data_IF_999954279255
#
_entry.id   IF_999954279255
#
_cell.length_a   1.000
_cell.length_b   1.000
_cell.length_c   1.000
_cell.angle_alpha   90.00
_cell.angle_beta   90.00
_cell.angle_gamma   90.00
#
_symmetry.space_group_name_H-M   'P 1'
#
loop_
_entity.id
_entity.type
_entity.pdbx_description
1 polymer ?
#
# COMPACT_ATOMS: atom_id res chain seq x y z
N UNK A 1 -3.81 19.78 16.99
CA UNK A 1 -4.83 21.07 16.15
C UNK A 1 -4.70 20.80 14.76
N UNK A 2 -4.42 20.07 14.04
CA UNK A 2 -4.69 19.79 12.54
C UNK A 2 -6.32 19.06 12.67
N UNK A 3 -6.30 18.07 13.23
CA UNK A 3 -7.47 17.27 12.82
C UNK A 3 -8.87 18.07 12.96
N UNK A 4 -8.60 18.88 13.65
CA UNK A 4 -9.97 19.90 14.54
C UNK A 4 -10.32 20.62 13.45
N UNK A 5 -9.08 21.17 12.75
CA UNK A 5 -9.15 22.26 11.10
C UNK A 5 -9.36 21.62 10.21
N UNK A 6 -8.99 20.36 9.90
CA UNK A 6 -9.48 19.53 8.67
C UNK A 6 -10.90 19.13 8.78
N UNK A 7 -11.31 18.92 10.38
CA UNK A 7 -12.83 18.62 10.59
C UNK A 7 -13.79 19.55 9.90
N UNK A 8 -13.09 20.65 10.82
CA UNK A 8 -13.73 22.01 10.50
C UNK A 8 -14.41 22.44 8.89
N UNK A 9 -13.12 22.34 8.09
CA UNK A 9 -12.81 22.07 6.33
C UNK A 9 -14.02 21.65 5.70
N UNK A 10 -13.73 19.76 6.25
CA UNK A 10 -14.42 19.55 5.40
C UNK A 10 -16.26 19.60 5.87
N UNK A 11 -16.51 19.93 7.20
CA UNK A 11 -18.18 20.38 7.45
C UNK A 11 -18.29 21.78 6.90
N UNK A 12 -17.45 22.57 6.92
CA UNK A 12 -17.57 24.00 6.18
C UNK A 12 -18.10 23.82 4.79
N UNK A 13 -17.25 22.87 4.01
CA UNK A 13 -16.75 23.75 2.58
C UNK A 13 -17.04 21.89 1.37
N UNK A 14 -17.39 21.05 1.94
CA UNK A 14 -17.86 20.02 1.34
C UNK A 14 -19.34 20.20 1.13
N UNK A 15 -19.74 20.06 -0.29
CA UNK A 15 -21.12 20.15 -0.16
C UNK A 15 -21.91 18.68 -1.62
N UNK A 16 -22.42 18.46 -1.04
CA UNK A 16 -23.15 17.62 -2.21
C UNK A 16 -24.42 17.48 -2.64
N UNK A 17 -24.55 18.19 -3.91
CA UNK A 17 -25.46 18.19 -4.48
C UNK A 17 -26.38 17.12 -4.83
N UNK A 18 -27.59 17.62 -5.13
CA UNK A 18 -28.71 16.88 -5.90
C UNK A 18 -28.36 16.09 -7.20
N UNK A 19 -27.51 16.14 -7.73
CA UNK A 19 -26.79 15.45 -9.28
C UNK A 19 -26.00 14.38 -8.59
N UNK A 20 -26.29 14.10 -7.31
CA UNK A 20 -24.56 13.28 -7.20
C UNK A 20 -23.19 14.01 -6.98
N UNK A 21 -23.26 14.88 -6.93
CA UNK A 21 -21.69 15.85 -7.36
C UNK A 21 -21.39 15.89 -5.87
N UNK A 22 -20.16 15.90 -5.82
CA UNK A 22 -19.33 16.36 -4.37
C UNK A 22 -18.08 17.52 -4.57
N UNK A 23 -18.56 18.76 -4.08
CA UNK A 23 -17.87 19.79 -4.69
C UNK A 23 -16.86 20.54 -3.16
N UNK A 24 -16.08 20.71 -3.89
CA UNK A 24 -15.26 21.89 -2.19
C UNK A 24 -15.24 23.30 -3.10
N UNK A 25 -14.94 24.41 -2.55
CA UNK A 25 -14.38 26.02 -2.97
C UNK A 25 -13.13 25.76 -3.30
N UNK A 26 -12.14 25.01 -3.21
CA UNK A 26 -10.70 24.98 -3.50
C UNK A 26 -10.27 23.69 -4.52
N UNK A 27 -11.58 23.47 -4.75
CA UNK A 27 -11.61 21.76 -5.58
C UNK A 27 -12.20 22.01 -6.87
N UNK A 28 -11.81 21.08 -7.76
CA UNK A 28 -12.76 20.57 -9.09
C UNK A 28 -13.60 19.99 -8.47
N UNK A 29 -15.26 19.66 -8.81
CA UNK A 29 -16.39 18.88 -8.09
C UNK A 29 -16.16 17.57 -8.70
N UNK A 30 -16.42 16.51 -8.33
CA UNK A 30 -16.57 15.23 -9.11
C UNK A 30 -18.12 15.21 -9.41
N UNK A 31 -18.05 15.69 -10.97
CA UNK A 31 -19.08 15.86 -11.53
C UNK A 31 -19.87 14.21 -12.30
N UNK A 32 -20.67 14.06 -12.26
CA UNK A 32 -21.19 12.77 -13.35
C UNK A 32 -22.09 13.89 -14.69
N UNK A 33 -21.42 12.87 -15.43
CA UNK A 33 -22.00 13.72 -17.09
C UNK A 33 -23.50 13.49 -16.89
N UNK A 34 -24.79 14.42 -17.75
CA UNK A 34 -25.49 15.00 -17.14
C UNK A 34 -27.00 13.20 -17.82
N UNK A 35 -26.39 12.88 -18.54
CA UNK A 35 -27.07 11.62 -19.12
C UNK A 35 -26.68 10.75 -18.19
N UNK A 36 -25.70 10.42 -17.43
CA UNK A 36 -25.43 9.37 -15.98
C UNK A 36 -26.41 10.01 -15.21
N UNK A 37 -26.50 11.36 -14.68
CA UNK A 37 -27.16 11.62 -13.72
C UNK A 37 -28.58 11.42 -13.56
N UNK A 38 -29.05 11.33 -14.98
CA UNK A 38 -30.93 11.04 -15.03
C UNK A 38 -30.58 9.25 -14.82
N UNK A 39 -29.90 8.97 -15.31
CA UNK A 39 -29.84 7.43 -15.19
C UNK A 39 -30.17 6.94 -13.74
N UNK A 40 -29.07 7.69 -12.90
CA UNK A 40 -28.84 7.49 -11.06
C UNK A 40 -29.98 7.55 -10.77
N UNK A 41 -30.99 8.72 -10.83
CA UNK A 41 -31.90 9.08 -10.58
C UNK A 41 -33.36 8.36 -10.01
N UNK A 42 -32.97 7.07 -11.43
CA UNK A 42 -34.24 6.37 -11.59
C UNK A 42 -33.16 5.20 -10.76
N UNK A 43 -32.38 4.76 -10.52
CA UNK A 43 -31.96 3.96 -9.49
C UNK A 43 -32.88 3.52 -8.21
N UNK A 44 -32.66 2.52 -8.07
CA UNK A 44 -32.99 2.48 -6.07
C UNK A 44 -32.32 3.25 -5.19
N UNK A 45 -32.95 3.93 -4.14
CA UNK A 45 -32.65 4.69 -3.06
C UNK A 45 -31.07 4.42 -2.87
N UNK A 46 -31.22 2.87 -1.99
CA UNK A 46 -29.70 1.95 -1.59
C UNK A 46 -28.92 1.91 -2.78
N UNK A 47 -28.70 2.15 -3.81
CA UNK A 47 -27.97 2.15 -5.01
C UNK A 47 -27.02 3.45 -5.15
N UNK A 48 -28.35 4.67 -5.47
CA UNK A 48 -28.08 5.68 -5.21
C UNK A 48 -26.87 6.18 -4.03
N UNK A 49 -26.91 5.90 -2.68
CA UNK A 49 -26.58 5.90 -1.62
C UNK A 49 -25.05 5.50 -1.54
N UNK A 50 -25.24 4.27 -1.95
CA UNK A 50 -24.07 3.67 -1.55
C UNK A 50 -23.08 4.06 -2.72
N UNK A 51 -23.34 4.93 -3.97
CA UNK A 51 -22.87 5.14 -5.07
C UNK A 51 -22.15 6.86 -4.19
N UNK A 52 -23.22 7.46 -3.79
CA UNK A 52 -23.08 8.73 -3.24
C UNK A 52 -21.87 8.71 -2.09
N UNK A 53 -21.52 7.76 -0.72
CA UNK A 53 -20.85 7.26 0.19
C UNK A 53 -19.45 7.10 -0.41
N UNK A 54 -19.32 6.01 -1.59
CA UNK A 54 -17.80 6.09 -2.29
C UNK A 54 -17.38 7.04 -3.01
N UNK A 55 -18.15 8.28 -3.61
CA UNK A 55 -17.75 9.20 -4.04
C UNK A 55 -16.81 10.30 -2.83
N UNK A 56 -18.27 10.01 -1.65
CA UNK A 56 -17.09 11.20 -0.65
C UNK A 56 -16.40 10.72 -0.02
N UNK A 57 -16.41 9.18 0.34
CA UNK A 57 -15.06 8.91 0.79
C UNK A 57 -14.32 8.63 -0.15
N UNK A 58 -13.68 8.24 -1.56
CA UNK A 58 -12.87 8.51 -2.05
C UNK A 58 -12.77 10.36 -2.40
N UNK A 59 -13.39 11.15 -2.29
CA UNK A 59 -13.18 12.33 -2.20
C UNK A 59 -12.16 12.75 -1.04
N UNK A 60 -12.35 13.04 0.27
CA UNK A 60 -12.24 12.94 1.15
C UNK A 60 -10.76 11.88 1.37
N UNK A 61 -10.98 11.04 1.36
CA UNK A 61 -9.69 10.25 1.63
C UNK A 61 -8.23 10.81 0.22
N UNK A 62 -8.59 11.05 -0.63
CA UNK A 62 -7.90 12.14 -2.08
C UNK A 62 -7.37 13.07 -1.49
N UNK A 63 -7.85 13.80 -0.81
CA UNK A 63 -8.13 15.31 -0.74
C UNK A 63 -7.18 15.44 0.53
N UNK A 64 -7.87 14.95 1.73
CA UNK A 64 -7.14 15.10 3.13
C UNK A 64 -6.36 14.02 3.73
N UNK A 65 -6.99 12.50 3.21
CA UNK A 65 -5.77 12.06 3.91
C UNK A 65 -4.15 11.42 3.16
N UNK A 66 -4.27 11.31 1.96
CA UNK A 66 -3.31 10.89 0.93
C UNK A 66 -3.08 12.35 -0.16
N UNK A 67 -3.59 13.29 -0.16
CA UNK A 67 -3.28 14.24 -0.76
C UNK A 67 -3.28 14.28 -2.25
N UNK A 68 -3.66 12.87 -2.83
CA UNK A 68 -3.13 12.45 -4.37
C UNK A 68 -4.37 13.72 -4.75
N UNK A 69 -5.38 14.35 -4.64
CA UNK A 69 -6.18 14.79 -5.80
C UNK A 69 -6.42 16.24 -5.49
N UNK A 70 -5.24 16.60 -4.12
CA UNK A 70 -5.29 17.75 -4.13
C UNK A 70 -5.15 18.88 -5.19
N UNK A 71 -3.53 18.53 -6.12
CA UNK A 71 -3.28 18.74 -7.31
C UNK A 71 -3.99 18.52 -8.45
N UNK A 72 -4.77 17.57 -8.70
CA UNK A 72 -5.43 17.16 -9.74
C UNK A 72 -6.47 18.03 -9.86
N UNK A 73 -7.13 18.36 -8.32
CA UNK A 73 -8.75 19.18 -8.23
C UNK A 73 -8.51 20.67 -8.10
N UNK A 74 -6.92 20.82 -8.02
CA UNK A 74 -6.49 22.55 -7.80
C UNK A 74 -7.33 23.50 -8.89
N UNK A 75 -8.59 24.13 -8.90
CA UNK A 75 -8.70 24.93 -9.80
C UNK A 75 -8.41 26.36 -9.61
N UNK A 76 -7.25 26.84 -10.63
CA UNK A 76 -7.16 27.86 -10.57
C UNK A 76 -5.57 27.86 -9.61
N UNK A 77 -4.76 27.24 -10.46
CA UNK A 77 -3.41 27.93 -9.78
C UNK A 77 -2.46 27.86 -10.87
N UNK A 78 -2.54 28.10 -12.26
CA UNK A 78 -1.66 28.06 -13.61
C UNK A 78 -1.50 29.52 -13.71
N UNK A 79 -1.25 30.45 -12.92
CA UNK A 79 -0.74 31.59 -13.45
C UNK A 79 0.66 31.91 -12.27
N UNK A 80 0.32 31.85 -11.28
CA UNK A 80 1.73 32.21 -10.82
C UNK A 80 2.73 30.82 -10.02
N UNK A 81 2.62 30.05 -10.28
CA UNK A 81 3.55 28.85 -10.07
C UNK A 81 4.78 28.81 -11.13
N UNK A 82 4.54 29.19 -12.25
CA UNK A 82 5.45 29.29 -13.29
C UNK A 82 7.13 29.97 -12.94
N UNK A 83 7.34 30.62 -11.34
CA UNK A 83 8.52 30.53 -10.80
C UNK A 83 9.26 30.07 -9.61
N UNK A 84 8.81 28.77 -9.12
CA UNK A 84 8.95 28.09 -7.93
C UNK A 84 9.27 26.94 -8.62
N UNK A 85 10.45 26.33 -8.31
CA UNK A 85 11.14 24.69 -8.87
C UNK A 85 10.45 24.02 -8.00
N UNK A 86 9.45 23.52 -7.69
CA UNK A 86 8.18 22.56 -7.32
C UNK A 86 7.87 21.83 -8.12
N UNK A 87 7.67 22.11 -9.22
CA UNK A 87 7.80 20.85 -10.72
C UNK A 87 8.57 20.46 -10.77
N UNK A 88 10.09 20.32 -10.49
CA UNK A 88 11.07 19.20 -11.08
C UNK A 88 10.29 17.76 -10.29
N UNK A 89 9.76 17.67 -9.49
CA UNK A 89 9.31 16.36 -8.85
C UNK A 89 7.76 16.09 -8.53
N UNK A 90 7.75 16.12 -10.35
CA UNK A 90 6.94 15.03 -11.23
C UNK A 90 7.87 13.95 -11.37
N UNK A 91 8.43 13.47 -11.07
CA UNK A 91 9.07 11.86 -10.52
C UNK A 91 8.30 11.19 -10.85
N UNK A 92 8.07 9.96 -11.94
CA UNK A 92 7.10 8.85 -12.18
C UNK A 92 8.06 7.82 -10.61
N UNK A 93 8.31 8.58 -9.76
CA UNK A 93 8.21 6.98 -9.06
C UNK A 93 7.24 6.48 -7.95
N UNK A 94 5.84 6.63 -8.79
CA UNK A 94 5.50 5.91 -7.54
C UNK A 94 4.94 4.69 -8.78
N UNK A 95 4.85 3.55 -8.53
CA UNK A 95 4.43 1.96 -8.56
C UNK A 95 3.23 1.50 -7.59
N UNK A 96 1.83 1.37 -8.26
CA UNK A 96 0.86 1.18 -7.78
C UNK A 96 0.24 2.08 -6.52
N UNK A 97 0.69 3.26 -6.27
CA UNK A 97 0.70 4.60 -5.08
C UNK A 97 1.97 4.62 -3.91
N UNK A 98 3.10 3.53 -4.34
CA UNK A 98 3.81 3.71 -3.08
C UNK A 98 5.25 4.47 -4.07
N UNK A 99 5.57 5.13 -3.02
CA UNK A 99 6.76 6.00 -3.51
C UNK A 99 7.94 5.45 -3.22
N UNK A 100 8.42 5.08 -4.23
CA UNK A 100 9.44 4.13 -4.77
C UNK A 100 10.81 4.66 -4.45
N UNK A 101 11.14 6.11 -4.17
CA UNK A 101 12.36 6.59 -3.35
C UNK A 101 12.43 6.21 -2.28
N UNK A 102 11.49 6.56 -1.74
CA UNK A 102 10.89 7.09 0.16
C UNK A 102 11.19 4.88 0.52
N UNK A 103 10.03 4.01 -0.92
CA UNK A 103 10.31 2.47 -0.37
C UNK A 103 12.09 2.23 -0.38
N UNK A 104 12.59 2.57 -1.38
CA UNK A 104 14.16 2.25 -1.61
C UNK A 104 15.21 2.49 -0.14
N UNK A 105 14.53 3.70 0.08
CA UNK A 105 15.45 4.35 1.44
C UNK A 105 14.82 3.36 3.13
N UNK A 106 13.66 3.44 3.23
CA UNK A 106 13.17 2.32 4.10
C UNK A 106 13.74 0.68 3.91
N UNK A 107 13.71 -0.18 2.51
CA UNK A 107 14.33 -0.76 2.47
C UNK A 107 15.98 -1.12 2.62
N UNK A 108 16.43 -0.05 2.11
CA UNK A 108 18.54 -0.17 2.63
C UNK A 108 18.34 0.18 3.73
N UNK A 109 17.50 0.69 4.96
CA UNK A 109 17.83 0.93 6.22
C UNK A 109 16.92 -0.31 6.63
N UNK A 110 16.81 -1.48 6.47
CA UNK A 110 16.10 -2.53 6.74
C UNK A 110 17.57 -2.90 7.34
N UNK A 111 17.86 -3.69 8.18
CA UNK A 111 18.57 -4.68 8.80
C UNK A 111 18.53 -6.27 8.58
N UNK A 112 17.29 -6.51 8.11
CA UNK A 112 16.83 -7.83 8.50
C UNK A 112 17.07 -8.57 6.78
N UNK A 113 17.45 -10.24 7.13
CA UNK A 113 18.29 -10.99 6.22
C UNK A 113 17.11 -11.70 5.27
N UNK A 114 16.21 -11.51 6.06
CA UNK A 114 15.16 -12.31 4.97
C UNK A 114 14.65 -13.99 5.97
N UNK A 115 13.92 -14.67 5.92
CA UNK A 115 13.62 -15.44 6.51
C UNK A 115 12.58 -16.64 5.73
N UNK A 116 12.73 -17.76 6.15
CA UNK A 116 12.33 -19.16 5.76
C UNK A 116 10.80 -19.52 6.25
N UNK A 117 9.85 -19.06 4.69
CA UNK A 117 8.44 -19.57 4.56
C UNK A 117 8.49 -20.77 4.21
N UNK A 118 8.28 -21.91 5.35
CA UNK A 118 7.69 -23.37 5.45
C UNK A 118 6.62 -23.59 4.70
N UNK A 119 6.49 -24.59 4.33
CA UNK A 119 5.66 -25.75 3.52
C UNK A 119 4.84 -25.25 2.16
N UNK A 120 6.07 -25.48 1.68
CA UNK A 120 6.18 -24.74 0.10
C UNK A 120 6.06 -26.55 -0.73
N UNK A 121 5.61 -26.77 -1.41
CA UNK A 121 5.44 -28.17 -2.54
C UNK A 121 6.24 -27.57 -3.81
N UNK A 122 7.28 -28.61 -4.02
CA UNK A 122 7.79 -28.31 -5.42
C UNK A 122 6.92 -29.44 -5.91
N UNK A 123 6.28 -28.55 -7.56
CA UNK A 123 5.03 -28.58 -8.39
C UNK A 123 5.97 -29.44 -9.90
N UNK A 124 7.48 -28.64 -9.95
CA UNK A 124 7.94 -28.98 -11.57
C UNK A 124 9.36 -28.63 -11.26
N UNK A 125 10.27 -29.04 -11.91
CA UNK A 125 12.01 -28.38 -12.27
C UNK A 125 11.39 -28.36 -13.77
N UNK A 126 12.05 -26.33 -13.79
CA UNK A 126 11.67 -26.01 -15.41
C UNK A 126 13.49 -26.65 -16.26
N UNK A 127 13.53 -26.38 -17.45
CA UNK A 127 14.55 -26.61 -17.74
C UNK A 127 15.91 -25.92 -17.86
N UNK A 128 15.82 -24.89 -17.61
CA UNK A 128 16.95 -24.03 -16.61
C UNK A 128 17.37 -24.53 -15.09
N UNK A 129 16.94 -25.70 -14.87
CA UNK A 129 17.30 -25.70 -13.05
C UNK A 129 16.54 -24.80 -12.38
N UNK A 130 15.24 -24.11 -12.52
CA UNK A 130 14.67 -23.48 -11.67
C UNK A 130 13.40 -24.11 -11.28
N UNK A 131 12.88 -24.35 -9.85
CA UNK A 131 12.07 -25.33 -9.21
C UNK A 131 10.51 -24.17 -8.88
N UNK A 132 9.48 -24.58 -9.79
CA UNK A 132 8.06 -24.06 -9.72
C UNK A 132 7.67 -24.97 -7.84
N UNK A 133 7.80 -23.93 -7.39
CA UNK A 133 6.55 -24.39 -5.49
C UNK A 133 5.14 -23.73 -5.72
N UNK A 134 4.47 -24.66 -4.87
CA UNK A 134 3.08 -23.98 -4.66
C UNK A 134 2.56 -24.07 -3.29
N UNK A 135 1.77 -22.79 -2.71
CA UNK A 135 1.59 -22.65 -1.10
C UNK A 135 0.19 -21.81 -1.82
N UNK A 136 -0.78 -22.50 -1.57
CA UNK A 136 -2.36 -21.72 -1.11
C UNK A 136 -2.55 -20.63 -2.47
N UNK A 137 -2.33 -21.90 -3.50
CA UNK A 137 -2.76 -21.01 -5.16
C UNK A 137 -2.01 -20.60 -5.39
N UNK A 138 -0.56 -19.67 -4.89
CA UNK A 138 0.34 -19.62 -5.21
C UNK A 138 1.48 -20.04 -5.84
N UNK A 139 2.09 -19.94 -6.97
CA UNK A 139 2.97 -20.11 -7.60
C UNK A 139 4.42 -19.44 -7.92
N UNK A 140 5.15 -19.81 -7.42
CA UNK A 140 6.62 -18.99 -7.54
C UNK A 140 7.74 -19.83 -8.25
N UNK A 141 8.53 -19.08 -9.09
CA UNK A 141 9.83 -19.95 -9.47
C UNK A 141 11.14 -19.51 -8.75
N UNK A 142 12.19 -20.41 -8.60
CA UNK A 142 12.55 -20.36 -7.69
C UNK A 142 14.05 -20.74 -7.70
N UNK A 143 15.15 -20.21 -7.60
CA UNK A 143 16.39 -20.48 -7.63
C UNK A 143 16.70 -21.65 -6.21
N UNK A 144 17.25 -22.81 -6.98
CA UNK A 144 17.78 -23.53 -5.39
C UNK A 144 18.87 -23.43 -4.51
N UNK A 145 20.10 -22.06 -4.90
CA UNK A 145 20.97 -21.60 -4.58
C UNK A 145 20.92 -20.56 -4.13
N UNK A 146 19.71 -19.56 -4.14
CA UNK A 146 19.35 -18.35 -3.46
C UNK A 146 18.56 -18.77 -2.45
N UNK A 147 17.18 -19.37 -2.99
CA UNK A 147 15.92 -19.48 -2.14
C UNK A 147 16.04 -20.67 -1.10
N UNK A 148 16.38 -22.09 -1.27
CA UNK A 148 16.77 -23.02 -0.80
C UNK A 148 17.33 -23.04 0.20
N UNK A 149 17.30 -23.80 1.81
CA UNK A 149 18.40 -23.81 2.60
C UNK A 149 19.36 -24.58 2.13
N UNK A 150 20.61 -25.17 2.56
CA UNK A 150 21.61 -26.00 2.42
C UNK A 150 20.88 -27.46 2.83
N UNK A 151 20.55 -27.51 3.30
CA UNK A 151 19.92 -28.97 3.28
C UNK A 151 19.04 -29.76 2.44
N UNK A 152 18.18 -28.34 1.76
CA UNK A 152 17.08 -28.77 0.86
C UNK A 152 17.39 -28.56 -0.60
N UNK A 153 18.87 -28.19 -0.89
CA UNK A 153 19.12 -28.19 -1.90
C UNK A 153 18.70 -29.39 -3.06
N UNK A 154 19.02 -30.25 -2.33
CA UNK A 154 18.61 -31.23 -3.39
C UNK A 154 16.91 -31.98 -3.68
N UNK A 155 16.36 -30.91 -2.86
CA UNK A 155 14.73 -31.62 -2.94
C UNK A 155 14.17 -31.20 -4.33
N UNK A 156 13.52 -32.40 -3.96
CA UNK A 156 12.77 -33.23 -5.99
C UNK A 156 11.35 -32.89 -5.92
N UNK A 157 10.78 -32.39 -6.93
CA UNK A 157 9.06 -32.68 -7.38
C UNK A 157 8.63 -33.44 -6.66
N UNK A 158 7.51 -32.74 -5.84
CA UNK A 158 6.71 -34.04 -4.59
C UNK A 158 7.24 -33.54 -3.21
N UNK A 159 8.71 -32.98 -2.74
CA UNK A 159 9.26 -32.64 -1.77
C UNK A 159 8.45 -31.14 -1.48
N UNK A 160 8.51 -30.99 0.01
CA UNK A 160 8.02 -30.17 0.21
C UNK A 160 9.37 -29.28 1.31
N UNK A 161 9.25 -27.60 0.94
CA UNK A 161 10.79 -26.90 1.78
C UNK A 161 10.46 -25.72 2.12
N UNK A 162 11.11 -25.35 2.55
CA UNK A 162 10.97 -23.93 2.95
C UNK A 162 11.78 -22.79 2.30
N UNK A 163 11.57 -21.86 1.64
CA UNK A 163 11.89 -20.63 0.85
C UNK A 163 12.12 -19.61 1.51
N UNK A 164 13.07 -19.13 1.29
CA UNK A 164 13.90 -17.95 1.18
C UNK A 164 13.41 -16.58 0.98
N UNK A 165 12.21 -16.03 1.55
CA UNK A 165 11.72 -14.55 1.51
C UNK A 165 12.66 -13.23 1.91
N UNK A 166 12.49 -12.39 1.37
CA UNK A 166 12.81 -10.83 1.73
C UNK A 166 12.54 -10.39 3.22
N UNK A 167 13.17 -9.88 3.49
CA UNK A 167 13.11 -9.07 5.21
C UNK A 167 11.79 -8.41 5.15
N UNK A 168 11.04 -7.89 3.83
CA UNK A 168 9.89 -7.42 3.58
C UNK A 168 8.58 -8.02 2.86
N UNK A 169 7.10 -6.95 3.02
CA UNK A 169 6.21 -7.27 2.77
C UNK A 169 5.68 -5.77 1.88
N UNK A 170 5.14 -5.71 0.73
CA UNK A 170 4.61 -4.52 1.16
C UNK A 170 3.02 -5.40 0.60
N UNK A 171 2.23 -4.02 1.58
CA UNK A 171 0.97 -4.36 1.40
C UNK A 171 -0.22 -3.12 1.74
N UNK A 172 -0.76 -3.03 0.71
CA UNK A 172 -1.52 -1.87 0.05
C UNK A 172 -0.97 -1.12 0.42
N UNK A 173 0.19 -0.59 -0.14
CA UNK A 173 0.75 0.25 -0.29
C UNK A 173 2.16 0.63 1.01
N UNK A 174 2.17 0.05 2.01
CA UNK A 174 2.95 0.26 2.89
C UNK A 174 3.99 -0.95 2.54
N UNK A 175 5.17 -0.37 3.16
CA UNK A 175 6.29 -1.36 3.27
C UNK A 175 6.20 -1.93 4.49
N UNK A 176 6.39 -3.14 5.01
CA UNK A 176 6.38 -4.10 6.24
C UNK A 176 7.75 -4.97 6.57
N UNK A 177 8.44 -3.96 7.28
CA UNK A 177 9.66 -4.65 7.92
C UNK A 177 9.51 -6.09 8.23
N UNK A 178 10.07 -7.53 8.39
CA UNK A 178 9.55 -8.86 8.65
C UNK A 178 10.50 -9.28 9.51
N UNK A 179 10.43 -9.57 10.63
CA UNK A 179 11.38 -10.34 11.11
C UNK A 179 12.54 -11.49 10.53
N UNK A 180 13.50 -12.59 10.83
CA UNK A 180 14.11 -13.59 10.32
C UNK A 180 13.39 -14.65 10.77
N UNK A 181 13.04 -14.34 11.90
CA UNK A 181 12.08 -15.77 11.91
C UNK A 181 10.62 -15.50 11.19
N UNK A 182 10.29 -14.77 10.22
CA UNK A 182 9.15 -14.66 9.63
C UNK A 182 8.10 -13.91 10.57
N UNK A 183 6.89 -14.31 9.87
CA UNK A 183 5.31 -13.61 10.34
C UNK A 183 4.90 -14.70 11.16
N UNK A 184 4.46 -14.87 12.64
CA UNK A 184 3.71 -16.22 13.52
C UNK A 184 2.61 -16.67 12.39
N UNK A 185 1.84 -15.30 12.08
CA UNK A 185 0.59 -15.31 11.70
C UNK A 185 0.70 -16.43 10.22
N UNK A 186 1.72 -16.64 10.14
CA UNK A 186 1.52 -17.91 9.04
C UNK A 186 1.62 -19.47 9.62
N UNK A 187 1.51 -19.49 11.09
CA UNK A 187 1.38 -21.12 11.71
C UNK A 187 0.22 -21.23 12.65
N UNK A 188 -0.30 -19.91 13.29
CA UNK A 188 -1.57 -20.23 13.84
C UNK A 188 -2.59 -19.20 13.91
N UNK A 189 -4.00 -18.85 13.47
CA UNK A 189 -4.14 -17.54 13.34
C UNK A 189 -4.98 -17.22 14.71
N UNK A 190 -5.16 -18.58 15.71
CA UNK A 190 -5.57 -18.41 17.14
C UNK A 190 -5.11 -18.09 18.28
N UNK A 191 -3.37 -17.26 17.98
CA UNK A 191 -2.24 -17.01 19.03
C UNK A 191 -2.47 -16.12 18.87
N UNK A 192 -3.07 -14.97 18.88
CA UNK A 192 -3.22 -13.36 19.23
C UNK A 192 -2.69 -13.14 20.66
N UNK A 193 -2.04 -13.82 21.21
CA UNK A 193 -1.91 -13.91 22.83
C UNK A 193 -0.63 -13.00 23.18
N UNK A 194 -0.18 -11.83 22.21
CA UNK A 194 0.86 -11.14 22.58
C UNK A 194 1.21 -9.73 21.91
N UNK A 195 0.72 -9.63 20.85
CA UNK A 195 0.85 -8.27 19.87
C UNK A 195 0.57 -7.15 20.51
N UNK A 196 1.64 -6.48 20.95
CA UNK A 196 0.95 -5.09 20.80
C UNK A 196 1.63 -4.02 19.77
N UNK A 197 0.30 -2.96 19.13
CA UNK A 197 0.33 -2.39 18.03
C UNK A 197 1.41 -1.15 19.02
N UNK A 198 2.43 -0.70 18.50
CA UNK A 198 2.81 1.08 18.93
C UNK A 198 3.17 2.17 17.55
N UNK A 199 2.55 2.85 17.92
CA UNK A 199 2.22 3.46 16.59
C UNK A 199 3.40 4.79 16.84
N UNK A 200 3.44 5.37 15.89
CA UNK A 200 5.08 6.65 15.78
C UNK A 200 3.81 7.54 14.70
N UNK A 201 3.85 8.78 15.16
CA UNK A 201 3.62 9.82 14.04
C UNK A 201 5.10 10.68 13.74
N UNK A 202 6.26 10.10 12.69
CA UNK A 202 7.07 10.77 12.14
C UNK A 202 7.15 11.34 11.29
N UNK A 203 8.26 12.26 10.93
CA UNK A 203 8.42 12.48 9.37
C UNK A 203 9.43 11.34 8.62
N UNK A 204 9.47 11.44 7.70
CA UNK A 204 10.33 10.36 6.73
C UNK A 204 11.86 10.09 7.09
N UNK A 205 12.49 11.25 7.52
CA UNK A 205 14.02 10.76 7.94
C UNK A 205 13.89 9.90 9.05
N UNK A 206 12.99 10.07 10.20
CA UNK A 206 12.56 9.74 11.43
C UNK A 206 12.21 8.28 10.99
N UNK A 207 11.21 8.18 10.47
CA UNK A 207 10.98 6.54 9.77
C UNK A 207 12.10 5.65 9.20
N UNK A 208 13.37 6.54 8.43
CA UNK A 208 14.22 5.60 8.05
C UNK A 208 15.28 5.24 9.41
N UNK A 209 15.32 6.36 10.18
CA UNK A 209 16.10 5.71 11.40
C UNK A 209 15.46 4.83 12.20
N UNK A 210 14.56 5.11 12.23
CA UNK A 210 13.80 3.61 13.10
C UNK A 210 13.91 2.80 12.76
N UNK A 211 13.75 2.69 11.40
CA UNK A 211 13.49 1.35 10.59
C UNK A 211 14.90 0.50 10.63
N UNK A 212 16.03 1.17 10.35
CA UNK A 212 17.64 0.92 10.81
C UNK A 212 17.63 0.35 12.22
N UNK A 213 17.52 1.32 13.25
CA UNK A 213 17.62 0.85 14.73
C UNK A 213 16.97 0.13 15.29
N UNK A 214 15.55 -0.49 14.71
CA UNK A 214 14.65 -1.08 15.37
C UNK A 214 14.96 -2.21 15.07
N UNK A 215 14.94 -2.90 12.84
CA UNK A 215 15.22 -3.57 12.66
C UNK A 215 16.66 -4.52 13.10
N UNK A 216 17.57 -3.48 13.25
CA UNK A 216 19.00 -3.86 13.97
C UNK A 216 18.75 -5.10 15.29
N UNK A 217 17.94 -4.46 16.14
CA UNK A 217 17.58 -4.90 17.50
C UNK A 217 16.89 -5.69 17.58
N UNK A 218 15.39 -6.09 16.48
CA UNK A 218 14.66 -7.16 16.47
C UNK A 218 14.52 -8.19 15.23
N UNK A 219 15.63 -8.11 14.50
CA UNK A 219 16.17 -9.30 13.14
C UNK A 219 15.57 -10.27 14.15
#
# INVERSE_FOLDING_TARGET
>A
MEVINFLQDVAKNVQIDSNFCVSHPSYKPLELPAEMVTRFQKMPADVQHKYLSLQLRSFLYGIYYNGSLQTKLASELESDLANSNLYQNLENNTFLGVDVEFYERLHKSNAGEGYFAPSWQIVKEESDGTLAVIKHGLTLHIERDRHLSPAEKSATVGDTVAIKMPPNLVQNGFYVAVSNLGSETFSNPDNYAGTARIYFNLKAEGAIAIMGSLTQKLK
#
